data_IF_089214158092
#
_entry.id   IF_089214158092
#
_cell.length_a   1.000
_cell.length_b   1.000
_cell.length_c   1.000
_cell.angle_alpha   90.00
_cell.angle_beta   90.00
_cell.angle_gamma   90.00
#
_symmetry.space_group_name_H-M   'P 1'
#
loop_
_entity.id
_entity.type
_entity.pdbx_description
1 polymer ?
#
# COMPACT_ATOMS: atom_id res chain seq x y z
N UNK A 1 17.08 12.83 15.05
CA UNK A 1 17.92 12.19 15.61
C UNK A 1 16.40 11.00 15.82
N UNK A 2 17.56 9.87 15.30
CA UNK A 2 16.72 8.78 15.73
C UNK A 2 15.90 8.20 17.37
N UNK A 3 14.49 8.28 16.77
CA UNK A 3 13.79 7.59 18.12
C UNK A 3 13.74 6.28 17.54
N UNK A 4 14.79 5.34 18.04
CA UNK A 4 15.12 3.73 18.21
C UNK A 4 13.81 3.48 18.75
N UNK A 5 13.50 2.37 18.10
CA UNK A 5 12.23 1.35 18.73
C UNK A 5 13.07 1.10 20.20
N UNK A 6 12.60 1.01 21.60
CA UNK A 6 12.04 0.87 22.81
C UNK A 6 11.75 -0.86 22.49
N UNK A 7 12.50 -1.54 21.85
CA UNK A 7 12.04 -2.95 21.72
C UNK A 7 11.86 -2.89 23.36
N UNK A 8 10.85 -3.29 24.13
CA UNK A 8 10.36 -3.84 25.93
C UNK A 8 11.58 -5.01 25.47
N UNK A 9 12.69 -5.07 25.53
CA UNK A 9 13.75 -6.45 25.65
C UNK A 9 12.46 -7.21 26.84
N UNK A 10 11.74 -8.06 26.53
CA UNK A 10 11.45 -9.25 27.57
C UNK A 10 12.47 -10.06 28.49
N UNK A 11 13.38 -10.08 29.17
CA UNK A 11 14.49 -10.77 29.17
C UNK A 11 14.44 -11.98 29.45
N UNK A 12 13.41 -12.68 28.88
CA UNK A 12 13.17 -14.22 28.19
C UNK A 12 13.23 -13.88 26.79
N UNK A 13 14.18 -13.70 26.54
CA UNK A 13 14.32 -14.56 25.28
C UNK A 13 13.39 -15.54 25.02
N UNK A 14 12.43 -16.01 24.19
CA UNK A 14 11.91 -17.29 23.70
C UNK A 14 12.71 -18.45 23.63
N UNK A 15 13.34 -18.95 24.76
CA UNK A 15 14.38 -20.15 24.53
C UNK A 15 13.79 -21.04 24.01
N UNK A 16 12.60 -21.27 23.11
CA UNK A 16 12.26 -21.96 22.40
C UNK A 16 13.10 -22.24 21.02
N UNK A 17 13.44 -23.81 20.49
CA UNK A 17 14.24 -23.56 19.89
C UNK A 17 13.79 -23.37 18.43
N UNK A 18 14.36 -23.24 17.08
CA UNK A 18 13.52 -22.61 16.10
C UNK A 18 13.10 -23.92 15.49
N UNK A 19 11.54 -23.53 15.02
CA UNK A 19 10.23 -24.82 14.50
C UNK A 19 11.36 -25.79 13.63
N UNK A 20 11.37 -27.02 13.50
CA UNK A 20 11.82 -28.03 12.71
C UNK A 20 11.87 -27.43 11.05
N UNK A 21 10.22 -27.12 10.82
CA UNK A 21 10.21 -26.99 9.57
C UNK A 21 10.83 -25.44 8.99
N UNK A 22 11.68 -24.60 9.94
CA UNK A 22 12.50 -23.70 9.44
C UNK A 22 13.57 -24.03 9.29
N UNK A 23 14.60 -25.21 10.15
CA UNK A 23 15.32 -25.70 10.05
C UNK A 23 15.74 -26.35 8.77
N UNK A 24 14.88 -27.29 8.31
CA UNK A 24 14.62 -27.52 7.28
C UNK A 24 14.27 -27.01 6.29
N UNK A 25 13.66 -25.92 5.90
CA UNK A 25 13.73 -25.23 5.34
C UNK A 25 14.65 -24.45 4.64
N UNK A 26 15.12 -23.81 6.05
CA UNK A 26 16.65 -23.44 5.74
C UNK A 26 17.83 -24.23 4.88
N UNK A 27 17.72 -25.20 5.40
CA UNK A 27 18.80 -25.95 5.08
C UNK A 27 18.24 -26.58 2.96
N UNK A 28 17.24 -26.29 3.06
CA UNK A 28 16.75 -26.89 1.52
C UNK A 28 16.62 -25.51 0.58
N UNK A 29 16.71 -24.26 1.05
CA UNK A 29 16.96 -23.08 0.39
C UNK A 29 18.65 -22.85 -0.13
N UNK A 30 19.22 -23.73 1.26
CA UNK A 30 20.54 -23.77 0.35
C UNK A 30 21.19 -24.72 -0.46
N UNK A 31 20.67 -25.62 -0.39
CA UNK A 31 20.64 -26.83 -1.07
C UNK A 31 19.36 -27.19 -1.76
N UNK A 32 18.90 -26.46 -3.24
CA UNK A 32 17.68 -26.50 -3.96
C UNK A 32 17.87 -27.82 -4.48
N UNK A 33 18.73 -28.51 -5.07
CA UNK A 33 18.95 -29.37 -5.42
C UNK A 33 18.23 -31.01 -5.11
N UNK A 34 17.74 -30.58 -3.40
CA UNK A 34 17.15 -31.77 -2.61
C UNK A 34 15.56 -31.82 -3.08
N UNK A 35 14.89 -30.92 -3.69
CA UNK A 35 13.48 -31.32 -4.13
C UNK A 35 13.32 -30.43 -5.39
N UNK A 36 14.30 -29.79 -6.00
CA UNK A 36 13.89 -29.03 -7.68
C UNK A 36 15.27 -29.59 -8.80
N UNK A 37 15.01 -29.57 -9.51
CA UNK A 37 15.57 -30.45 -11.17
C UNK A 37 16.25 -28.58 -11.28
N UNK A 38 17.51 -28.30 -11.81
CA UNK A 38 17.97 -26.81 -12.80
C UNK A 38 18.29 -27.23 -13.66
N UNK A 39 17.34 -26.57 -15.00
CA UNK A 39 17.29 -26.62 -16.29
C UNK A 39 18.73 -26.05 -16.66
N UNK A 40 19.46 -26.91 -17.22
CA UNK A 40 20.51 -26.22 -17.48
C UNK A 40 21.41 -25.10 -18.68
N UNK A 41 19.88 -25.06 -19.83
CA UNK A 41 19.87 -23.90 -20.58
C UNK A 41 19.10 -22.71 -20.30
N UNK A 42 18.21 -22.42 -19.16
CA UNK A 42 17.60 -21.29 -18.85
C UNK A 42 17.64 -20.91 -17.20
N UNK A 43 18.78 -21.96 -16.81
CA UNK A 43 18.74 -21.21 -15.20
C UNK A 43 18.07 -21.56 -14.26
N UNK A 44 16.68 -21.83 -14.82
CA UNK A 44 15.49 -21.87 -13.65
C UNK A 44 15.61 -23.10 -13.31
N UNK A 45 14.73 -23.13 -11.96
CA UNK A 45 14.66 -24.11 -11.02
C UNK A 45 13.37 -25.06 -11.43
N UNK A 46 13.17 -26.19 -11.41
CA UNK A 46 11.78 -26.69 -11.46
C UNK A 46 11.70 -27.68 -10.36
N UNK A 47 10.21 -27.91 -9.83
CA UNK A 47 10.04 -29.14 -8.97
C UNK A 47 10.46 -30.41 -9.30
N UNK A 48 10.76 -31.02 -8.68
CA UNK A 48 11.06 -32.62 -9.22
C UNK A 48 9.78 -33.05 -9.57
N UNK A 49 9.99 -34.10 -10.17
CA UNK A 49 8.40 -35.04 -11.22
C UNK A 49 8.28 -35.42 -9.73
N UNK A 50 6.98 -35.65 -9.08
CA UNK A 50 6.54 -36.52 -8.29
C UNK A 50 6.18 -35.88 -7.20
N UNK A 51 6.92 -34.62 -7.09
CA UNK A 51 6.70 -33.70 -5.79
C UNK A 51 5.76 -32.84 -5.92
N UNK A 52 5.00 -32.73 -4.14
CA UNK A 52 3.96 -31.71 -4.89
C UNK A 52 4.19 -31.03 -3.14
N UNK A 53 4.19 -29.58 -3.35
CA UNK A 53 4.09 -28.69 -2.14
C UNK A 53 3.08 -28.19 -1.70
N UNK A 54 2.78 -28.37 -0.21
CA UNK A 54 1.19 -27.72 0.31
C UNK A 54 1.55 -26.33 0.49
N UNK A 55 0.56 -25.26 0.39
CA UNK A 55 0.46 -23.76 0.47
C UNK A 55 0.89 -23.50 1.66
N UNK A 56 1.21 -24.44 2.79
CA UNK A 56 1.86 -23.96 4.30
C UNK A 56 3.26 -24.08 4.16
N UNK A 57 3.99 -25.08 3.16
CA UNK A 57 5.27 -24.87 2.47
C UNK A 57 5.72 -24.14 1.71
N UNK A 58 4.95 -23.99 0.25
CA UNK A 58 5.56 -22.63 -0.74
C UNK A 58 5.40 -21.54 0.34
N UNK A 59 4.40 -20.83 0.89
CA UNK A 59 4.45 -19.88 1.55
C UNK A 59 5.71 -19.60 2.40
N UNK A 60 5.75 -20.73 3.38
CA UNK A 60 7.06 -20.60 4.11
C UNK A 60 8.37 -21.17 3.86
N UNK A 61 8.56 -21.36 2.42
CA UNK A 61 9.68 -20.73 1.62
C UNK A 61 10.22 -19.70 1.19
N UNK A 62 9.54 -18.66 0.88
CA UNK A 62 9.56 -17.39 0.20
C UNK A 62 9.58 -16.87 1.38
N UNK A 63 8.92 -17.04 2.89
CA UNK A 63 9.09 -16.14 3.57
C UNK A 63 10.53 -16.33 4.46
N UNK A 64 11.22 -17.57 4.61
CA UNK A 64 12.48 -17.99 4.68
C UNK A 64 13.56 -17.32 3.85
N UNK A 65 13.29 -17.30 2.56
CA UNK A 65 14.00 -16.51 1.80
C UNK A 65 14.53 -15.09 2.27
N UNK A 66 13.02 -14.61 2.09
CA UNK A 66 12.98 -13.41 2.69
C UNK A 66 13.89 -13.04 4.25
N UNK A 67 13.63 -13.98 5.01
CA UNK A 67 14.67 -13.68 6.51
C UNK A 67 16.06 -14.09 6.14
N UNK A 68 16.87 -14.74 5.15
CA UNK A 68 18.01 -15.20 4.94
C UNK A 68 18.66 -14.36 3.95
N UNK A 69 18.05 -13.81 2.75
CA UNK A 69 18.87 -13.16 1.87
C UNK A 69 17.14 -12.51 0.72
N UNK A 70 16.95 -11.79 1.32
CA UNK A 70 16.01 -11.13 0.01
C UNK A 70 16.22 -10.92 -1.54
N UNK A 71 17.27 -10.68 -1.60
CA UNK A 71 18.39 -10.55 -2.96
C UNK A 71 18.24 -11.55 -3.48
N UNK A 72 18.64 -12.74 -3.15
CA UNK A 72 18.44 -13.93 -3.68
C UNK A 72 16.91 -14.55 -4.35
N UNK A 73 16.00 -14.12 -3.97
CA UNK A 73 14.84 -14.34 -4.62
C UNK A 73 14.65 -13.76 -5.44
N UNK A 74 14.81 -14.81 -6.79
CA UNK A 74 14.35 -14.26 -7.81
C UNK A 74 13.92 -15.23 -8.86
N UNK A 75 13.53 -14.69 -9.88
CA UNK A 75 12.64 -15.42 -10.84
C UNK A 75 13.26 -17.08 -10.95
N UNK A 76 14.57 -17.20 -10.92
CA UNK A 76 15.01 -18.62 -11.13
C UNK A 76 13.97 -19.61 -10.20
N UNK A 77 13.66 -19.23 -8.92
CA UNK A 77 13.38 -19.95 -8.02
C UNK A 77 12.14 -19.27 -7.92
N UNK A 78 11.65 -18.46 -8.25
CA UNK A 78 9.91 -18.21 -8.76
C UNK A 78 9.22 -19.47 -9.37
N UNK A 79 10.46 -19.64 -10.37
CA UNK A 79 9.33 -20.40 -11.49
C UNK A 79 9.61 -21.73 -11.14
N UNK A 80 9.30 -22.36 -9.83
CA UNK A 80 9.30 -23.52 -8.92
C UNK A 80 7.71 -23.69 -9.12
N UNK A 81 6.79 -22.06 -8.72
CA UNK A 81 5.42 -21.99 -8.67
C UNK A 81 4.91 -22.29 -9.93
N UNK A 82 5.57 -22.04 -11.56
CA UNK A 82 4.85 -22.17 -12.82
C UNK A 82 3.79 -22.82 -12.75
N UNK A 83 3.63 -24.50 -12.03
CA UNK A 83 3.30 -25.40 -11.55
C UNK A 83 2.19 -25.18 -10.29
N UNK A 84 1.02 -25.03 -11.22
CA UNK A 84 -0.43 -24.90 -10.76
C UNK A 84 -0.92 -25.96 -9.95
N UNK A 85 -0.51 -27.38 -10.51
CA UNK A 85 -1.03 -28.40 -9.92
C UNK A 85 -0.14 -28.89 -8.90
N UNK A 86 0.82 -28.69 -8.44
CA UNK A 86 1.79 -29.00 -7.80
C UNK A 86 2.10 -28.06 -6.18
N UNK A 87 1.67 -26.65 -7.11
CA UNK A 87 2.19 -25.83 -6.12
C UNK A 87 0.86 -25.13 -5.72
N UNK A 88 0.89 -24.25 -4.45
CA UNK A 88 -0.24 -23.56 -4.90
C UNK A 88 0.00 -22.42 -3.51
N UNK A 89 -0.22 -21.13 -4.29
CA UNK A 89 -0.18 -19.77 -3.05
C UNK A 89 -1.55 -18.82 -2.69
N UNK A 90 -1.58 -18.43 -1.60
CA UNK A 90 -2.54 -17.39 -1.20
C UNK A 90 -2.11 -16.18 -0.66
N UNK A 91 -0.73 -16.45 -0.16
CA UNK A 91 -0.33 -15.05 0.15
C UNK A 91 1.30 -15.42 0.09
N UNK A 92 1.63 -14.03 -0.53
CA UNK A 92 2.97 -13.96 -1.04
C UNK A 92 3.55 -12.40 -0.49
N UNK A 93 4.96 -12.68 0.33
CA UNK A 93 5.91 -11.18 0.34
C UNK A 93 6.95 -11.60 -0.18
N UNK A 94 7.50 -10.19 -1.60
CA UNK A 94 8.74 -10.17 -1.95
C UNK A 94 9.17 -8.91 -1.73
N UNK A 95 9.41 -8.58 0.04
CA UNK A 95 9.92 -7.27 0.24
C UNK A 95 11.58 -7.31 -0.46
N UNK A 96 11.77 -6.33 -1.03
CA UNK A 96 13.31 -6.19 -1.39
C UNK A 96 13.81 -7.32 -2.30
N UNK A 97 12.65 -8.01 -2.77
CA UNK A 97 12.96 -9.21 -3.40
C UNK A 97 13.75 -8.72 -4.91
N UNK A 98 14.60 -9.55 -5.69
CA UNK A 98 14.97 -9.72 -7.04
C UNK A 98 14.36 -10.06 -8.27
N UNK A 99 12.71 -10.08 -7.64
CA UNK A 99 11.80 -11.04 -8.47
C UNK A 99 11.44 -9.73 -9.52
N UNK A 100 11.13 -10.37 -11.00
CA UNK A 100 10.92 -9.12 -12.09
C UNK A 100 9.58 -9.62 -12.40
N UNK A 101 8.85 -8.55 -13.53
CA UNK A 101 7.38 -8.60 -13.56
C UNK A 101 7.12 -9.87 -14.03
N UNK A 102 7.68 -10.62 -14.60
CA UNK A 102 7.70 -12.14 -15.63
C UNK A 102 7.03 -13.19 -13.91
N UNK A 103 8.51 -13.31 -13.18
CA UNK A 103 8.26 -13.86 -12.35
C UNK A 103 6.83 -13.29 -11.02
N UNK A 104 6.59 -12.28 -10.64
CA UNK A 104 5.56 -12.16 -10.19
C UNK A 104 4.02 -12.63 -11.14
N UNK A 105 3.95 -12.24 -12.42
CA UNK A 105 2.92 -12.61 -13.08
C UNK A 105 2.62 -14.08 -12.96
N UNK A 106 3.67 -15.14 -12.52
CA UNK A 106 3.60 -16.70 -12.61
C UNK A 106 3.27 -16.67 -11.02
N UNK A 107 3.91 -16.00 -9.97
CA UNK A 107 2.97 -15.94 -8.57
C UNK A 107 1.70 -15.61 -8.52
N UNK A 108 1.44 -13.97 -9.36
CA UNK A 108 -0.34 -14.10 -9.23
C UNK A 108 -1.17 -14.59 -10.16
N UNK A 109 -0.53 -16.07 -10.57
CA UNK A 109 -0.97 -16.88 -11.55
C UNK A 109 -1.82 -17.79 -10.47
N UNK A 110 -1.34 -17.47 -9.34
CA UNK A 110 -2.32 -18.69 -7.95
C UNK A 110 -3.45 -17.99 -7.78
N UNK A 111 -4.46 -17.02 -8.73
CA UNK A 111 -5.29 -16.13 -7.28
C UNK A 111 -5.05 -15.56 -6.04
N UNK A 112 -3.89 -14.85 -5.81
CA UNK A 112 -3.09 -14.37 -4.42
C UNK A 112 -4.43 -13.93 -3.65
N UNK A 113 -4.09 -14.04 -2.43
CA UNK A 113 -5.28 -13.38 -1.11
C UNK A 113 -4.64 -11.98 -1.11
N UNK A 114 -3.08 -12.21 -0.19
CA UNK A 114 -2.42 -11.31 0.05
C UNK A 114 -1.36 -11.27 -1.02
N UNK A 115 -1.04 -9.88 -1.26
CA UNK A 115 0.48 -9.41 -1.67
C UNK A 115 1.23 -8.44 -1.50
N UNK A 116 2.40 -8.68 -1.10
CA UNK A 116 3.17 -7.51 -0.88
C UNK A 116 4.58 -7.28 -1.44
N UNK A 117 4.81 -6.30 -2.05
CA UNK A 117 5.84 -6.23 -3.40
C UNK A 117 6.73 -5.30 -3.00
N UNK A 118 6.86 -4.30 -1.33
CA UNK A 118 7.04 -3.60 -1.44
C UNK A 118 8.99 -3.35 -1.78
N UNK A 119 9.53 -2.23 -1.92
CA UNK A 119 10.95 -1.69 -2.39
C UNK A 119 11.50 -3.18 -3.09
N UNK A 120 10.86 -3.92 -4.34
CA UNK A 120 11.05 -4.55 -5.30
C UNK A 120 12.11 -3.70 -6.41
N UNK A 121 13.40 -3.67 -6.09
CA UNK A 121 14.26 -2.96 -7.70
C UNK A 121 14.09 -3.52 -8.77
N UNK A 122 13.68 -4.48 -9.08
CA UNK A 122 13.25 -4.98 -10.55
C UNK A 122 11.66 -4.99 -11.08
N UNK A 123 11.03 -4.36 -10.65
CA UNK A 123 9.39 -4.29 -10.62
C UNK A 123 9.35 -2.67 -11.43
N UNK A 124 8.15 -2.61 -12.35
CA UNK A 124 8.01 -2.12 -13.29
C UNK A 124 6.79 -1.32 -13.02
N UNK A 125 6.28 -0.78 -14.26
CA UNK A 125 4.61 -0.55 -14.53
C UNK A 125 3.74 -2.01 -15.03
N UNK A 126 4.95 -2.60 -15.75
CA UNK A 126 4.17 -4.15 -16.37
C UNK A 126 3.67 -4.45 -15.23
N UNK A 127 4.50 -4.66 -13.79
CA UNK A 127 3.51 -5.04 -12.56
C UNK A 127 2.12 -5.13 -12.47
N UNK A 128 1.91 -3.12 -12.99
CA UNK A 128 0.27 -3.16 -12.66
C UNK A 128 -0.82 -3.80 -13.66
N UNK A 129 -0.07 -4.36 -15.19
CA UNK A 129 -0.55 -4.59 -15.90
C UNK A 129 -0.78 -6.40 -15.28
N UNK A 130 -0.06 -6.55 -14.49
CA UNK A 130 -0.23 -7.79 -13.93
C UNK A 130 -1.40 -8.06 -12.53
N UNK A 131 -1.00 -7.18 -12.13
CA UNK A 131 -2.05 -6.84 -10.66
C UNK A 131 -3.51 -7.21 -11.19
N UNK A 132 -3.27 -6.13 -12.73
CA UNK A 132 -4.88 -5.71 -13.16
C UNK A 132 -5.72 -6.84 -13.48
N UNK A 133 -4.83 -7.75 -14.23
CA UNK A 133 -5.13 -9.00 -14.74
C UNK A 133 -5.81 -10.58 -13.86
N UNK A 134 -4.67 -10.37 -12.57
CA UNK A 134 -5.24 -11.55 -11.44
C UNK A 134 -5.81 -10.87 -10.04
N UNK A 135 -5.86 -9.61 -9.91
CA UNK A 135 -6.23 -9.31 -8.79
C UNK A 135 -7.13 -9.43 -8.20
N UNK A 136 -8.20 -9.88 -9.06
CA UNK A 136 -9.76 -10.23 -8.37
C UNK A 136 -9.94 -10.64 -7.08
N UNK A 137 -8.89 -11.28 -6.75
CA UNK A 137 -9.06 -12.49 -5.38
C UNK A 137 -8.65 -11.67 -4.33
N UNK A 138 -7.30 -10.50 -4.86
CA UNK A 138 -6.67 -9.58 -3.62
C UNK A 138 -7.67 -9.16 -2.76
N UNK A 139 -7.43 -9.55 -1.15
CA UNK A 139 -7.86 -8.29 -0.37
C UNK A 139 -7.31 -7.72 0.13
N UNK A 140 -5.45 -8.07 0.17
CA UNK A 140 -4.43 -7.18 0.81
C UNK A 140 -3.69 -6.76 -0.39
N UNK A 141 -3.19 -5.53 -0.82
CA UNK A 141 -2.12 -4.92 -1.60
C UNK A 141 -1.13 -4.28 -0.59
N UNK A 142 0.12 -4.46 -0.94
CA UNK A 142 0.83 -3.65 -0.56
C UNK A 142 2.29 -3.29 -1.58
N UNK A 143 2.25 -1.85 -2.00
CA UNK A 143 3.03 -1.82 -2.75
C UNK A 143 4.42 -0.78 -2.19
N UNK A 144 4.36 -0.37 -0.97
CA UNK A 144 5.52 -0.08 -0.33
C UNK A 144 6.15 1.39 -1.29
N UNK A 145 7.43 1.36 -1.24
CA UNK A 145 7.88 2.64 -1.91
C UNK A 145 8.57 1.37 -2.88
N UNK A 146 7.77 2.03 -4.17
CA UNK A 146 8.51 1.28 -5.60
C UNK A 146 7.91 2.47 -7.12
N UNK A 147 8.60 3.16 -7.06
CA UNK A 147 8.47 4.80 -8.11
C UNK A 147 7.91 4.05 -9.27
N UNK A 148 8.29 3.00 -9.85
CA UNK A 148 8.45 2.64 -10.86
C UNK A 148 7.00 2.04 -11.18
N UNK A 149 6.19 1.05 -10.23
CA UNK A 149 4.92 0.22 -10.25
C UNK A 149 3.84 1.15 -10.73
N UNK A 150 3.78 2.11 -9.88
CA UNK A 150 2.69 3.22 -10.28
C UNK A 150 3.19 4.63 -11.27
N UNK A 151 2.33 4.34 -12.29
CA UNK A 151 2.79 5.48 -13.43
C UNK A 151 2.61 6.69 -12.81
N UNK A 152 3.90 7.41 -13.35
CA UNK A 152 3.93 8.98 -13.03
C UNK A 152 3.00 10.12 -13.12
N UNK A 153 2.34 9.58 -14.81
CA UNK A 153 1.34 10.36 -15.18
C UNK A 153 -0.62 9.64 -15.73
N UNK A 154 -1.47 9.96 -15.89
CA UNK A 154 -2.38 9.42 -16.53
C UNK A 154 -2.51 10.03 -17.82
N UNK A 155 -1.53 9.84 -18.75
CA UNK A 155 -2.17 10.13 -19.83
C UNK A 155 -3.36 9.65 -20.37
N UNK A 156 -4.72 9.70 -20.48
CA UNK A 156 -6.01 9.51 -20.93
C UNK A 156 -5.47 8.10 -22.39
N UNK A 157 -4.80 7.40 -22.29
CA UNK A 157 -4.73 5.66 -23.11
C UNK A 157 -3.27 6.29 -24.03
N UNK A 158 -2.67 5.65 -23.73
CA UNK A 158 -1.52 5.35 -25.07
C UNK A 158 -1.16 3.79 -25.22
N UNK A 159 -1.65 3.41 -25.11
CA UNK A 159 -1.83 1.80 -25.61
C UNK A 159 -2.49 1.62 -26.87
N UNK A 160 -1.49 1.05 -27.97
CA UNK A 160 -2.11 0.36 -29.19
C UNK A 160 -2.15 -0.90 -28.97
N UNK A 161 -3.05 -1.59 -29.25
CA UNK A 161 -3.23 -3.12 -29.43
C UNK A 161 -3.67 -3.27 -30.58
N UNK A 162 -2.66 -3.56 -31.26
CA UNK A 162 -2.97 -3.69 -32.76
C UNK A 162 -3.74 -5.60 -32.86
N UNK A 163 -5.19 -5.11 -33.18
CA UNK A 163 -5.84 -6.11 -33.73
C UNK A 163 -5.90 -6.16 -35.50
N UNK A 164 -5.04 -7.44 -35.87
CA UNK A 164 -4.84 -7.10 -37.23
C UNK A 164 -6.16 -8.06 -38.20
N UNK A 165 -7.03 -7.32 -38.99
CA UNK A 165 -8.22 -7.33 -39.60
C UNK A 165 -8.63 -6.29 -40.61
N UNK A 166 -8.06 -6.65 -41.83
CA UNK A 166 -8.86 -6.54 -43.12
C UNK A 166 -9.75 -5.35 -43.61
N UNK A 167 -9.17 -4.18 -43.66
CA UNK A 167 -9.25 -3.20 -44.28
C UNK A 167 -8.63 -2.02 -44.02
N UNK A 168 -7.85 -1.52 -45.19
CA UNK A 168 -6.71 -0.94 -44.52
C UNK A 168 -6.33 0.50 -44.08
N UNK A 169 -7.32 0.71 -43.19
CA UNK A 169 -7.37 2.08 -42.41
C UNK A 169 -7.78 2.01 -40.83
N UNK A 170 -6.34 2.01 -40.48
CA UNK A 170 -6.78 1.93 -38.59
C UNK A 170 -7.39 3.43 -38.19
N UNK A 171 -8.44 3.60 -37.83
CA UNK A 171 -9.04 4.10 -37.01
C UNK A 171 -8.61 3.65 -35.46
N UNK A 172 -7.50 4.24 -34.84
CA UNK A 172 -7.51 4.00 -33.37
C UNK A 172 -8.62 4.21 -32.48
N UNK A 173 -9.58 3.34 -32.34
CA UNK A 173 -10.04 3.40 -30.96
C UNK A 173 -9.42 3.53 -29.84
N UNK A 174 -8.79 4.48 -29.16
CA UNK A 174 -7.54 4.34 -28.05
C UNK A 174 -8.64 4.28 -26.89
N UNK A 175 -9.38 2.93 -25.95
CA UNK A 175 -9.39 2.92 -24.73
C UNK A 175 -8.93 3.42 -24.05
N UNK A 176 -9.55 4.43 -23.38
CA UNK A 176 -8.83 5.43 -22.00
C UNK A 176 -9.29 4.37 -20.91
N UNK A 177 -7.88 3.96 -20.56
CA UNK A 177 -8.12 3.09 -18.89
C UNK A 177 -9.19 4.30 -18.16
N UNK A 178 -10.35 3.86 -17.33
CA UNK A 178 -10.84 4.59 -16.30
C UNK A 178 -9.56 4.52 -14.67
N UNK A 179 -9.19 3.08 -15.03
CA UNK A 179 -8.36 3.29 -13.47
C UNK A 179 -7.11 2.76 -13.99
N UNK A 180 -6.23 2.79 -12.54
CA UNK A 180 -4.67 2.46 -12.69
C UNK A 180 -4.60 1.56 -11.88
N UNK A 181 -5.93 0.75 -10.75
CA UNK A 181 -5.66 -0.27 -10.38
C UNK A 181 -7.06 -1.14 -10.15
N UNK A 182 -7.31 -2.14 -10.73
CA UNK A 182 -8.16 -2.86 -10.59
C UNK A 182 -8.04 -3.98 -9.85
N UNK A 183 -8.79 -3.41 -8.29
CA UNK A 183 -8.63 -4.97 -7.48
C UNK A 183 -10.07 -4.75 -6.99
N UNK A 184 -11.42 -5.24 -7.30
CA UNK A 184 -13.13 -4.41 -6.69
C UNK A 184 -12.79 -5.38 -5.74
N UNK A 185 -12.29 -6.19 -4.98
CA UNK A 185 -11.95 -7.05 -3.88
C UNK A 185 -11.35 -6.80 -2.94
N UNK A 186 -10.45 -5.63 -2.63
CA UNK A 186 -9.52 -5.15 -2.07
C UNK A 186 -10.23 -4.41 -1.10
N UNK A 187 -9.19 -5.14 0.19
CA UNK A 187 -9.72 -4.33 1.77
C UNK A 187 -8.78 -3.62 2.04
N UNK A 188 -7.57 -4.07 2.14
CA UNK A 188 -6.36 -3.76 2.30
C UNK A 188 -5.23 -2.75 1.41
N UNK A 189 -5.13 -1.55 0.68
CA UNK A 189 -4.26 -0.97 -0.01
C UNK A 189 -3.28 -0.61 1.39
N UNK A 190 -1.76 -0.33 0.50
CA UNK A 190 -1.04 0.54 1.25
C UNK A 190 -0.12 1.00 -0.18
N UNK A 191 0.26 1.99 -0.25
CA UNK A 191 0.74 2.45 -1.26
C UNK A 191 2.07 3.81 -0.41
N UNK A 192 3.68 3.93 -0.27
CA UNK A 192 3.86 4.66 0.17
C UNK A 192 5.03 5.38 -0.29
N UNK A 193 5.31 6.83 0.06
CA UNK A 193 6.50 7.49 -0.39
C UNK A 193 5.89 7.72 -1.84
N UNK A 194 4.90 7.68 -2.23
CA UNK A 194 4.73 8.26 -4.07
C UNK A 194 4.85 9.74 -4.14
N UNK A 195 5.84 9.70 -4.86
CA UNK A 195 6.35 10.93 -5.17
C UNK A 195 5.70 11.83 -6.71
N UNK A 196 4.53 12.40 -6.31
CA UNK A 196 4.60 13.58 -7.89
C UNK A 196 3.53 13.18 -8.55
N UNK A 197 2.52 12.52 -8.07
CA UNK A 197 1.16 12.09 -9.32
C UNK A 197 1.04 13.94 -9.85
N UNK A 198 1.21 13.69 -11.24
CA UNK A 198 1.41 14.95 -11.76
C UNK A 198 -0.01 15.07 -12.08
N UNK A 199 -1.02 14.78 -12.18
CA UNK A 199 -2.18 14.95 -12.54
C UNK A 199 -3.56 15.28 -11.33
N UNK A 200 -4.28 15.81 -10.77
CA UNK A 200 -5.12 16.46 -10.06
C UNK A 200 -6.49 15.44 -10.05
N UNK A 201 -6.35 14.20 -10.98
CA UNK A 201 -7.40 12.98 -10.70
C UNK A 201 -6.51 11.64 -10.54
N UNK A 202 -5.56 11.61 -9.98
CA UNK A 202 -4.20 10.51 -9.91
C UNK A 202 -5.50 9.75 -9.09
N UNK A 203 -5.77 9.79 -8.11
CA UNK A 203 -5.76 9.21 -6.96
C UNK A 203 -7.43 8.63 -7.31
N UNK A 204 -7.92 9.63 -7.89
CA UNK A 204 -9.61 9.24 -8.11
C UNK A 204 -9.60 7.99 -9.33
N UNK A 205 -8.30 7.77 -10.05
CA UNK A 205 -7.95 6.87 -10.66
C UNK A 205 -7.51 5.53 -10.33
N UNK A 206 -6.77 6.01 -8.82
CA UNK A 206 -6.32 4.84 -8.18
C UNK A 206 -7.19 4.34 -7.52
N UNK A 207 -8.17 4.88 -6.72
CA UNK A 207 -9.00 4.54 -5.48
C UNK A 207 -10.31 4.27 -5.97
N UNK A 208 -10.66 4.85 -7.16
CA UNK A 208 -12.19 4.57 -7.36
C UNK A 208 -13.00 3.39 -7.60
N UNK A 209 -11.99 2.52 -7.94
CA UNK A 209 -12.14 0.98 -8.31
C UNK A 209 -12.82 -0.05 -6.92
N UNK A 210 -12.05 0.57 -5.98
CA UNK A 210 -11.97 0.20 -4.81
C UNK A 210 -13.05 0.58 -3.49
N UNK A 211 -13.64 -0.16 -3.93
CA UNK A 211 -15.51 0.33 -3.16
C UNK A 211 -15.40 -0.46 -1.54
N UNK A 212 -14.67 -1.64 -1.49
CA UNK A 212 -14.55 -2.54 -0.59
C UNK A 212 -13.47 -2.22 0.40
N UNK A 213 -12.25 -0.96 0.24
CA UNK A 213 -11.61 -1.10 1.21
C UNK A 213 -12.03 -0.22 2.54
N UNK A 214 -11.31 -1.38 3.40
CA UNK A 214 -11.54 -0.99 4.74
C UNK A 214 -10.39 -0.27 5.56
N UNK A 215 -8.88 -0.58 5.21
CA UNK A 215 -7.43 0.33 5.76
C UNK A 215 -6.84 0.71 4.26
N UNK A 216 -6.55 1.66 4.28
CA UNK A 216 -6.01 2.77 3.31
C UNK A 216 -4.63 3.15 4.01
N UNK A 217 -3.45 3.03 3.82
CA UNK A 217 -2.42 3.69 4.03
C UNK A 217 -1.54 4.35 2.51
N UNK A 218 -1.61 5.38 2.87
CA UNK A 218 -0.93 6.51 1.68
C UNK A 218 -0.01 7.52 2.55
N UNK A 219 0.92 6.71 3.34
CA UNK A 219 1.90 7.21 4.23
C UNK A 219 3.26 7.95 3.37
N UNK A 220 3.41 9.07 3.40
CA UNK A 220 4.76 9.24 3.06
C UNK A 220 4.27 10.47 1.28
N UNK A 221 2.99 9.91 1.37
CA UNK A 221 2.18 10.29 -0.08
C UNK A 221 2.51 12.00 -0.51
N UNK A 222 2.58 12.61 -2.04
CA UNK A 222 2.58 14.25 -2.00
C UNK A 222 1.36 14.14 -2.82
N UNK A 223 0.85 15.63 -2.50
CA UNK A 223 -0.16 15.90 -3.80
C UNK A 223 -1.51 14.91 -3.42
N UNK A 224 -2.42 14.91 -2.34
CA UNK A 224 -3.30 14.02 -2.59
C UNK A 224 -4.75 15.14 -2.35
N UNK A 225 -3.95 15.92 -2.94
CA UNK A 225 -5.47 17.17 -2.90
C UNK A 225 -6.92 16.91 -2.41
N UNK A 226 -8.05 17.28 -3.52
CA UNK A 226 -9.11 16.79 -2.84
C UNK A 226 -9.69 15.88 -2.26
N UNK A 227 -9.29 15.35 -1.20
CA UNK A 227 -9.87 13.52 -0.73
C UNK A 227 -11.05 13.25 -0.65
N UNK A 228 -12.13 14.38 -1.50
CA UNK A 228 -13.54 13.16 -1.89
C UNK A 228 -13.09 12.09 -2.69
N UNK A 229 -12.19 11.74 -3.19
CA UNK A 229 -12.38 10.17 -3.76
C UNK A 229 -12.33 9.46 -2.57
N UNK A 230 -12.21 9.31 -1.16
CA UNK A 230 -12.65 8.95 -0.33
C UNK A 230 -14.39 8.25 0.14
N UNK A 231 -14.54 9.35 -0.32
CA UNK A 231 -16.33 8.92 -0.38
C UNK A 231 -16.85 7.91 -0.60
N UNK A 232 -16.33 7.03 -1.90
CA UNK A 232 -17.20 6.25 -2.19
C UNK A 232 -17.08 5.00 -1.06
N UNK A 233 -15.63 5.11 -0.77
CA UNK A 233 -15.55 3.43 0.01
C UNK A 233 -15.84 4.03 1.45
N UNK A 234 -17.23 3.64 1.69
CA UNK A 234 -18.06 4.02 2.81
C UNK A 234 -17.62 2.54 3.76
N UNK A 235 -16.61 1.28 3.88
CA UNK A 235 -16.27 0.58 4.46
C UNK A 235 -15.12 1.11 5.12
N UNK A 236 -14.46 2.09 4.73
CA UNK A 236 -13.22 2.67 5.24
C UNK A 236 -13.12 2.98 7.51
N UNK A 237 -12.15 1.90 8.01
CA UNK A 237 -12.05 1.35 9.19
C UNK A 237 -10.78 2.89 9.85
N UNK A 238 -9.93 2.65 8.73
CA UNK A 238 -8.54 3.29 9.03
C UNK A 238 -8.03 4.03 7.51
N UNK A 239 -7.25 5.29 8.29
CA UNK A 239 -6.62 5.92 7.28
C UNK A 239 -5.79 6.11 8.00
N UNK A 240 -4.18 5.92 7.15
CA UNK A 240 -2.96 6.60 7.28
C UNK A 240 -2.18 7.54 6.54
N UNK A 241 -2.11 8.60 7.16
CA UNK A 241 -1.75 9.95 5.91
C UNK A 241 -0.29 10.17 7.08
N UNK A 242 0.46 9.42 7.45
CA UNK A 242 1.68 9.47 8.27
C UNK A 242 2.55 10.29 7.26
N UNK A 243 3.28 11.51 7.74
CA UNK A 243 4.18 11.63 6.73
C UNK A 243 3.82 12.33 5.18
N UNK A 244 2.44 12.85 4.99
CA UNK A 244 1.71 12.75 3.98
C UNK A 244 1.90 14.23 3.24
N UNK A 245 2.65 14.85 2.63
CA UNK A 245 3.19 16.23 2.38
C UNK A 245 1.73 16.67 1.82
N UNK A 246 1.55 18.29 2.55
CA UNK A 246 0.74 19.23 2.42
C UNK A 246 -0.51 18.62 2.99
N UNK A 247 -0.36 18.32 4.02
CA UNK A 247 -1.69 17.57 5.01
C UNK A 247 -2.48 18.54 5.45
N UNK A 248 -2.28 19.90 5.79
CA UNK A 248 -2.63 21.07 6.12
C UNK A 248 -3.73 21.73 4.89
N UNK A 249 -3.38 20.82 3.26
CA UNK A 249 -4.38 21.71 2.28
C UNK A 249 -5.29 20.64 2.45
N UNK A 250 -5.16 19.04 3.04
CA UNK A 250 -5.78 17.83 2.69
C UNK A 250 -6.78 17.59 3.96
N UNK A 251 -6.65 18.16 5.01
CA UNK A 251 -7.62 17.83 6.34
C UNK A 251 -8.96 18.80 6.21
N UNK A 252 -8.45 20.33 5.72
CA UNK A 252 -9.69 20.99 5.77
C UNK A 252 -10.85 20.51 4.81
N UNK A 253 -10.00 20.28 3.66
CA UNK A 253 -10.92 19.78 2.57
C UNK A 253 -12.24 18.76 2.73
N UNK A 254 -10.99 17.30 4.14
CA UNK A 254 -11.87 16.10 4.21
C UNK A 254 -12.91 16.53 4.90
N UNK A 255 -12.68 17.93 6.23
CA UNK A 255 -14.02 18.41 7.13
C UNK A 255 -14.97 18.89 6.06
N UNK A 256 -14.91 19.62 5.43
CA UNK A 256 -15.67 20.89 4.58
C UNK A 256 -16.73 19.64 3.75
N UNK A 257 -16.15 18.30 3.01
CA UNK A 257 -16.62 17.59 2.47
C UNK A 257 -17.89 17.11 3.58
N UNK A 258 -17.22 16.36 4.47
CA UNK A 258 -17.86 15.45 5.78
C UNK A 258 -19.62 16.56 6.31
N UNK A 259 -19.40 18.05 6.03
CA UNK A 259 -19.97 18.79 6.82
C UNK A 259 -21.09 19.01 5.35
N UNK A 260 -20.80 19.77 4.48
CA UNK A 260 -21.75 20.08 3.20
C UNK A 260 -22.01 18.82 2.61
N UNK A 261 -21.59 18.07 2.22
CA UNK A 261 -22.30 16.45 1.43
C UNK A 261 -23.10 16.01 1.90
N UNK A 262 -23.05 15.80 3.30
CA UNK A 262 -23.70 14.98 4.76
C UNK A 262 -23.00 13.54 4.11
N UNK A 263 -22.02 13.18 3.38
CA UNK A 263 -21.40 11.78 3.01
C UNK A 263 -20.33 12.08 4.33
N UNK A 264 -20.44 11.06 5.48
CA UNK A 264 -19.46 10.78 6.07
C UNK A 264 -19.05 9.28 6.01
N UNK A 265 -17.58 8.86 6.89
CA UNK A 265 -16.54 7.20 6.61
C UNK A 265 -17.41 6.87 7.80
N UNK A 266 -18.48 6.21 8.30
CA UNK A 266 -19.58 6.23 9.21
C UNK A 266 -18.83 5.30 10.25
N UNK A 267 -17.93 4.06 9.50
CA UNK A 267 -16.96 2.83 10.13
C UNK A 267 -15.39 3.55 10.72
N UNK A 268 -15.11 4.67 10.37
CA UNK A 268 -13.82 5.12 10.52
C UNK A 268 -13.37 5.68 11.92
N UNK A 269 -12.05 4.81 12.46
CA UNK A 269 -11.91 4.53 13.61
C UNK A 269 -10.84 4.89 14.13
N UNK A 270 -9.61 4.99 12.48
CA UNK A 270 -8.62 5.38 12.98
C UNK A 270 -7.78 6.18 12.29
N UNK A 271 -7.27 7.38 12.43
CA UNK A 271 -6.99 8.63 11.76
C UNK A 271 -5.48 8.99 12.22
N UNK A 272 -4.24 8.86 11.34
CA UNK A 272 -3.17 8.83 11.68
C UNK A 272 -2.76 10.16 10.77
N UNK A 273 -2.46 11.01 11.03
CA UNK A 273 -1.70 12.29 10.42
C UNK A 273 -0.73 12.75 10.73
N UNK A 274 -0.05 12.32 11.39
CA UNK A 274 1.47 12.76 11.59
C UNK A 274 2.74 12.80 11.12
N UNK A 275 3.25 13.83 11.96
CA UNK A 275 4.59 14.27 10.99
C UNK A 275 5.99 13.89 11.54
N UNK A 276 6.52 13.53 11.16
CA UNK A 276 7.90 13.19 11.30
C UNK A 276 8.84 14.86 11.49
N UNK A 277 8.65 15.62 10.21
CA UNK A 277 9.18 16.70 10.82
C UNK A 277 8.04 17.76 10.67
N UNK A 278 8.36 18.43 11.92
CA UNK A 278 6.88 19.32 12.72
C UNK A 278 6.59 20.74 11.50
N UNK A 279 8.15 21.31 10.52
CA UNK A 279 7.53 22.17 9.82
C UNK A 279 6.44 21.85 8.53
N UNK A 280 6.21 20.60 8.32
CA UNK A 280 5.00 19.80 7.32
C UNK A 280 3.83 19.52 8.01
N UNK A 281 3.33 19.63 9.04
CA UNK A 281 2.76 19.95 9.99
C UNK A 281 2.24 21.27 10.49
N UNK A 282 2.35 21.88 10.26
CA UNK A 282 2.08 23.85 10.24
C UNK A 282 0.28 24.26 9.87
N UNK A 283 -1.02 23.97 10.57
CA UNK A 283 -1.79 24.68 10.33
C UNK A 283 -1.68 25.91 10.44
N UNK A 284 -2.88 26.74 9.57
CA UNK A 284 -2.56 28.17 9.87
C UNK A 284 -3.84 28.49 11.25
N UNK A 285 -4.99 27.40 11.27
CA UNK A 285 -5.74 27.69 12.36
C UNK A 285 -5.84 26.40 13.21
N UNK A 286 -5.28 25.90 13.94
CA UNK A 286 -5.03 24.42 14.66
C UNK A 286 -6.18 24.16 15.19
N UNK A 287 -6.49 25.10 16.26
CA UNK A 287 -7.86 24.65 17.22
C UNK A 287 -8.77 24.66 16.17
N UNK A 288 -9.30 25.67 15.34
CA UNK A 288 -10.59 25.57 14.68
C UNK A 288 -10.03 24.21 14.01
N UNK A 289 -8.86 24.16 13.17
CA UNK A 289 -9.13 23.03 11.97
C UNK A 289 -9.37 21.09 13.31
N UNK A 290 -8.55 21.20 14.19
CA UNK A 290 -8.68 19.80 15.23
C UNK A 290 -10.32 20.22 15.52
N UNK A 291 -11.20 20.94 16.33
CA UNK A 291 -12.52 20.98 16.25
C UNK A 291 -13.16 20.36 15.26
N UNK A 292 -13.04 21.13 13.92
CA UNK A 292 -13.69 20.38 13.38
C UNK A 292 -13.24 19.33 12.93
N UNK A 293 -12.20 18.30 13.04
CA UNK A 293 -12.17 17.50 12.47
C UNK A 293 -12.80 16.46 13.71
N UNK A 294 -12.19 16.92 14.96
CA UNK A 294 -12.87 15.54 15.86
C UNK A 294 -14.93 15.61 15.47
N UNK A 295 -15.22 16.87 15.41
CA UNK A 295 -16.34 17.18 15.59
C UNK A 295 -16.95 16.38 13.81
N UNK A 296 -16.47 16.28 12.84
CA UNK A 296 -16.78 15.47 11.48
C UNK A 296 -16.59 14.15 12.11
N UNK A 297 -15.72 13.68 12.84
CA UNK A 297 -15.20 12.39 12.88
C UNK A 297 -15.78 11.89 13.82
N UNK A 298 -17.41 11.35 14.26
CA UNK A 298 -17.67 11.31 16.13
C UNK A 298 -17.61 9.82 16.23
N UNK A 299 -17.08 8.92 15.33
CA UNK A 299 -16.56 7.83 15.92
C UNK A 299 -15.24 6.84 15.71
N UNK A 300 -14.59 8.09 15.80
CA UNK A 300 -12.89 7.95 15.77
C UNK A 300 -12.65 7.57 17.06
N UNK A 301 -11.74 6.28 17.20
CA UNK A 301 -11.48 5.94 18.28
C UNK A 301 -10.15 6.43 18.72
N UNK A 302 -8.90 6.50 17.66
CA UNK A 302 -7.62 6.73 17.80
C UNK A 302 -7.39 7.80 16.93
N UNK A 303 -6.37 8.70 16.84
CA UNK A 303 -5.95 10.05 16.54
C UNK A 303 -4.74 10.52 16.55
N UNK A 304 -3.68 10.16 15.54
CA UNK A 304 -2.41 10.71 15.51
C UNK A 304 -2.54 11.86 14.92
N UNK A 305 -1.70 12.77 15.75
CA UNK A 305 -1.38 14.16 15.25
C UNK A 305 -0.04 14.56 15.82
N UNK A 306 0.59 13.48 16.48
CA UNK A 306 2.26 13.61 16.71
C UNK A 306 2.72 14.96 15.28
N UNK A 307 3.72 15.26 16.26
CA UNK A 307 5.05 16.42 14.82
C UNK A 307 3.93 16.69 14.16
N UNK A 308 2.70 17.78 14.50
CA UNK A 308 1.93 18.59 13.96
C UNK A 308 1.63 20.16 14.98
N UNK A 309 1.31 20.74 14.57
CA UNK A 309 0.78 22.01 16.03
C UNK A 309 -0.57 21.84 16.16
N UNK A 310 -0.98 20.81 15.91
CA UNK A 310 -2.75 20.41 16.34
C UNK A 310 -2.71 19.93 17.45
N UNK A 311 -1.35 19.34 18.15
CA UNK A 311 -1.50 18.91 19.37
C UNK A 311 -1.23 20.12 20.55
N UNK A 312 -1.10 21.27 19.91
CA UNK A 312 -0.74 22.48 20.69
C UNK A 312 0.96 22.66 20.56
N UNK A 313 0.93 23.93 20.46
CA UNK A 313 2.87 24.17 20.36
C UNK A 313 3.51 23.84 21.43
N UNK A 314 3.15 23.49 22.45
CA UNK A 314 3.85 23.07 23.55
C UNK A 314 3.54 24.35 24.53
N UNK A 315 3.22 24.92 24.25
CA UNK A 315 2.93 26.36 25.27
C UNK A 315 1.71 26.22 26.17
N UNK A 316 1.95 26.15 27.37
CA UNK A 316 0.15 25.45 28.24
C UNK A 316 0.10 27.58 28.08
N UNK A 317 -1.10 27.74 27.15
CA UNK A 317 -1.72 29.01 27.41
C UNK A 317 -2.22 29.25 29.17
N UNK A 318 -1.82 29.61 29.89
CA UNK A 318 -2.10 30.07 31.03
C UNK A 318 -3.71 30.74 30.46
N UNK A 319 -4.77 30.42 30.94
CA UNK A 319 -5.40 31.10 30.45
C UNK A 319 -5.74 31.83 31.59
N UNK A 320 -5.22 33.08 31.83
CA UNK A 320 -5.21 34.36 32.86
C UNK A 320 -7.18 34.45 32.60
N UNK A 321 -7.72 34.17 33.87
CA UNK A 321 -8.91 34.55 34.29
C UNK A 321 -8.43 36.03 34.27
N UNK A 322 -8.56 37.19 32.86
CA UNK A 322 -8.74 37.61 33.33
C UNK A 322 -10.23 38.43 32.38
N UNK A 323 -11.28 38.65 32.86
CA UNK A 323 -12.53 39.25 32.63
C UNK A 323 -11.48 40.63 32.15
N UNK A 324 -12.48 41.11 31.38
CA UNK A 324 -12.13 42.19 30.38
C UNK A 324 -10.76 41.98 29.01
N UNK A 325 -11.27 41.50 27.96
CA UNK A 325 -11.52 42.26 26.75
C UNK A 325 -12.85 41.53 25.33
N UNK A 326 -13.59 42.34 25.00
CA UNK A 326 -14.01 41.98 24.04
C UNK A 326 -13.93 40.64 23.03
N UNK A 327 -14.67 39.61 22.26
CA UNK A 327 -14.33 39.08 22.04
C UNK A 327 -14.01 39.35 20.27
N UNK A 328 -12.92 38.87 19.72
CA UNK A 328 -12.58 39.06 17.99
C UNK A 328 -14.16 38.68 17.30
N UNK A 329 -14.48 39.48 16.01
CA UNK A 329 -15.44 39.45 15.49
C UNK A 329 -15.15 37.67 14.67
N UNK A 330 -16.53 37.53 14.74
CA UNK A 330 -16.46 35.81 13.75
C UNK A 330 -15.97 36.56 12.86
N UNK A 331 -15.12 35.93 11.86
CA UNK A 331 -15.28 35.43 10.39
C UNK A 331 -15.52 34.49 9.77
N UNK A 332 -16.98 34.84 9.87
CA UNK A 332 -18.08 34.17 8.68
C UNK A 332 -17.32 34.30 7.25
N UNK A 333 -16.13 33.57 6.10
CA UNK A 333 -16.71 32.92 4.89
C UNK A 333 -15.76 31.85 4.88
#
# INVERSE_FOLDING_TARGET
>A
MSLGNISINCPWEDNSPEPLLDICGKYVIAHPETFCVLHQLSGLWFLRPGTALPTELCERLISLWQDIDPEALDDRFINIFRDLANTRLKRVTLRNSSVSDDGLGVLLSHNLIELDISNCSKLSERTLDNINKYGDSLLTLVIGKTKDILPSSVSAGTQLESSTGKDGSPVSEVRKREYILRTPNLRKLVVRELIQPKDDGYFVLLLQPLTKLTHLDLSGCFFLHDIKYLLPMKNLVSINLHCAQRIQDTIPVLFVTFVTSCDFLPFLRFLDVSQANQTYGMFECPDTTLANLVSSLPNLTSLDISGTNLSGDGTFDEYRDSDDVNPPPFCFL
#
